data_IF_357586316875
#
_entry.id   IF_357586316875
#
_cell.length_a   1.000
_cell.length_b   1.000
_cell.length_c   1.000
_cell.angle_alpha   90.00
_cell.angle_beta   90.00
_cell.angle_gamma   90.00
#
_symmetry.space_group_name_H-M   'P 1'
#
loop_
_entity.id
_entity.type
_entity.pdbx_description
1 polymer ?
#
# COMPACT_ATOMS: atom_id res chain seq x y z
N UNK A 1 5.63 -3.83 -6.51
CA UNK A 1 5.99 -4.42 -5.19
C UNK A 1 5.36 -6.17 -5.53
N UNK A 2 6.45 -6.73 -4.99
CA UNK A 2 6.50 -8.56 -5.01
C UNK A 2 6.01 -9.20 -4.21
N UNK A 3 4.66 -9.97 -4.12
CA UNK A 3 3.98 -10.79 -3.04
C UNK A 3 4.42 -12.10 -3.35
N UNK A 4 4.68 -12.98 -2.44
CA UNK A 4 5.08 -14.38 -2.36
C UNK A 4 3.94 -14.73 -1.60
N UNK A 5 3.70 -16.10 -1.90
CA UNK A 5 2.21 -16.89 -1.60
C UNK A 5 2.70 -18.24 -1.45
N UNK A 6 2.50 -18.89 -0.20
CA UNK A 6 2.78 -19.97 0.25
C UNK A 6 1.16 -20.46 0.89
N UNK A 7 0.91 -21.19 -0.18
CA UNK A 7 -0.49 -22.15 -0.01
C UNK A 7 -0.54 -23.41 -1.21
N UNK A 8 -1.09 -24.55 -0.23
CA UNK A 8 -0.65 -25.77 -0.86
C UNK A 8 -1.97 -25.83 -1.77
N UNK A 9 -2.93 -25.41 -1.69
CA UNK A 9 -4.29 -25.55 -2.60
C UNK A 9 -3.53 -24.86 -3.90
N UNK A 10 -3.82 -25.65 -4.98
CA UNK A 10 -3.30 -24.49 -6.30
C UNK A 10 -4.39 -23.87 -6.83
N UNK A 11 -5.90 -24.16 -6.35
CA UNK A 11 -7.01 -23.45 -6.75
C UNK A 11 -7.32 -21.95 -6.36
N UNK A 12 -6.90 -22.12 -5.09
CA UNK A 12 -6.84 -21.02 -4.12
C UNK A 12 -5.80 -19.50 -4.67
N UNK A 13 -4.31 -20.56 -4.80
CA UNK A 13 -3.23 -19.98 -4.48
C UNK A 13 -3.43 -19.34 -6.49
N UNK A 14 -4.03 -20.12 -7.39
CA UNK A 14 -3.75 -19.44 -9.16
C UNK A 14 -4.88 -17.82 -8.62
N UNK A 15 -6.19 -18.38 -8.02
CA UNK A 15 -7.18 -17.44 -7.75
C UNK A 15 -6.57 -15.96 -7.08
N UNK A 16 -5.80 -16.39 -6.20
CA UNK A 16 -4.96 -15.29 -5.34
C UNK A 16 -4.25 -14.42 -5.96
N UNK A 17 -3.28 -15.24 -6.94
CA UNK A 17 -2.18 -14.55 -7.47
C UNK A 17 -2.81 -13.87 -8.49
N UNK A 18 -3.88 -14.62 -9.47
CA UNK A 18 -4.45 -13.52 -10.67
C UNK A 18 -5.13 -12.35 -10.03
N UNK A 19 -5.56 -12.59 -9.19
CA UNK A 19 -6.45 -11.02 -8.05
C UNK A 19 -5.03 -10.38 -7.58
N UNK A 20 -4.35 -10.24 -7.45
CA UNK A 20 -3.19 -9.43 -6.90
C UNK A 20 -2.48 -8.88 -7.71
N UNK A 21 -2.40 -9.61 -9.01
CA UNK A 21 -1.76 -9.26 -10.14
C UNK A 21 -2.65 -8.17 -10.55
N UNK A 22 -4.02 -8.12 -10.80
CA UNK A 22 -4.90 -6.83 -11.30
C UNK A 22 -4.47 -5.84 -10.72
N UNK A 23 -4.36 -5.55 -9.60
CA UNK A 23 -4.10 -4.39 -8.39
C UNK A 23 -2.95 -4.14 -8.45
N UNK A 24 -1.89 -4.74 -9.85
CA UNK A 24 -0.43 -4.08 -9.92
C UNK A 24 0.83 -4.86 -9.29
N UNK A 25 0.21 -6.21 -8.35
CA UNK A 25 1.48 -6.61 -7.55
C UNK A 25 2.13 -7.68 -8.47
N UNK A 26 3.87 -7.91 -8.69
CA UNK A 26 4.47 -8.74 -9.27
C UNK A 26 3.78 -9.68 -7.74
N UNK A 27 3.78 -11.34 -8.60
CA UNK A 27 3.53 -12.64 -7.15
C UNK A 27 4.19 -13.81 -7.67
N UNK A 28 4.53 -14.13 -6.83
CA UNK A 28 5.27 -15.49 -6.70
C UNK A 28 4.60 -16.31 -5.88
N UNK A 29 4.76 -17.75 -6.24
CA UNK A 29 4.23 -19.07 -5.18
C UNK A 29 4.91 -20.00 -5.56
N UNK A 30 5.05 -20.34 -3.73
CA UNK A 30 5.99 -22.04 -3.51
C UNK A 30 4.98 -23.08 -3.42
N UNK A 31 4.94 -23.14 -4.16
CA UNK A 31 4.11 -24.70 -4.42
C UNK A 31 4.75 -25.84 -3.77
N UNK A 32 6.44 -26.48 -3.85
CA UNK A 32 6.78 -27.75 -3.68
C UNK A 32 7.12 -27.34 -2.19
N UNK A 33 6.52 -28.52 -1.10
CA UNK A 33 7.26 -28.25 0.61
C UNK A 33 7.68 -29.20 0.57
N UNK A 34 8.78 -29.93 -0.51
CA UNK A 34 9.34 -31.10 -0.23
C UNK A 34 10.92 -30.75 0.25
N UNK A 35 11.28 -29.43 0.12
CA UNK A 35 12.54 -29.04 0.23
C UNK A 35 12.26 -28.05 1.22
N UNK A 36 13.55 -27.07 1.24
CA UNK A 36 13.99 -26.18 2.09
C UNK A 36 13.21 -25.01 1.81
N UNK A 37 12.10 -24.75 1.71
CA UNK A 37 10.36 -23.99 1.93
C UNK A 37 11.00 -22.66 2.45
N UNK A 38 11.78 -22.53 3.41
CA UNK A 38 12.46 -20.94 4.05
C UNK A 38 13.42 -20.11 3.17
N UNK A 39 14.14 -20.96 2.60
CA UNK A 39 15.26 -20.72 1.64
C UNK A 39 14.59 -20.77 0.41
N UNK A 40 13.50 -21.12 -0.15
CA UNK A 40 12.86 -20.84 -1.77
C UNK A 40 12.48 -19.66 -1.49
N UNK A 41 11.59 -19.23 -0.20
CA UNK A 41 10.60 -18.06 0.10
C UNK A 41 11.90 -16.55 0.23
N UNK A 42 12.95 -17.00 0.70
CA UNK A 42 14.21 -15.79 0.99
C UNK A 42 14.71 -15.71 -0.77
N UNK A 43 14.96 -16.56 -1.00
CA UNK A 43 15.32 -15.98 -2.96
C UNK A 43 14.57 -15.50 -3.49
N UNK A 44 13.18 -15.07 -3.66
CA UNK A 44 12.49 -14.86 -4.00
C UNK A 44 12.54 -13.34 -3.74
N UNK A 45 13.09 -12.99 -2.80
CA UNK A 45 12.81 -11.29 -2.26
C UNK A 45 12.17 -10.84 -2.49
N UNK A 46 10.87 -11.16 -2.13
CA UNK A 46 9.44 -10.68 -1.70
C UNK A 46 9.43 -9.52 -0.93
N UNK A 47 8.66 -8.53 -1.50
CA UNK A 47 8.29 -7.53 -0.15
C UNK A 47 7.33 -7.50 0.69
N UNK A 48 6.72 -8.94 0.64
CA UNK A 48 5.56 -9.34 1.58
C UNK A 48 4.93 -10.88 1.23
N UNK A 49 4.85 -11.87 2.49
CA UNK A 49 4.74 -13.08 2.43
C UNK A 49 3.17 -13.43 3.04
N UNK A 50 2.31 -13.76 1.69
CA UNK A 50 0.80 -14.44 2.77
C UNK A 50 1.09 -16.23 2.97
N UNK A 51 1.03 -16.48 4.01
CA UNK A 51 1.85 -18.11 4.12
C UNK A 51 0.68 -18.92 4.87
N UNK A 52 0.51 -19.32 4.32
CA UNK A 52 -1.13 -20.27 4.99
C UNK A 52 -0.14 -21.63 6.17
N UNK A 53 -0.83 -21.93 7.34
CA UNK A 53 -0.41 -22.53 8.48
C UNK A 53 -0.36 -24.34 7.88
N UNK A 54 -1.41 -24.28 7.20
CA UNK A 54 -1.95 -25.88 6.82
C UNK A 54 -1.16 -26.27 5.80
N UNK A 55 -0.04 -26.59 5.49
CA UNK A 55 0.99 -26.72 4.50
C UNK A 55 1.22 -28.35 4.63
N UNK A 56 0.94 -29.63 3.75
CA UNK A 56 1.30 -30.06 3.63
C UNK A 56 2.90 -30.20 4.03
N UNK A 57 3.40 -31.41 4.79
CA UNK A 57 4.46 -31.61 5.24
C UNK A 57 5.59 -30.93 6.18
N UNK A 58 5.02 -29.39 6.05
CA UNK A 58 5.77 -28.49 6.93
C UNK A 58 4.93 -27.43 8.25
N UNK A 59 5.18 -27.31 8.89
CA UNK A 59 4.11 -26.34 9.92
C UNK A 59 4.22 -24.71 9.54
N UNK A 60 2.81 -24.28 8.69
CA UNK A 60 3.99 -22.63 8.43
C UNK A 60 3.92 -21.82 9.68
N UNK A 61 3.32 -21.87 10.56
CA UNK A 61 4.40 -21.60 12.28
C UNK A 61 5.23 -21.56 12.16
N UNK A 62 6.35 -22.73 12.07
CA UNK A 62 8.03 -23.15 11.92
C UNK A 62 8.40 -22.18 10.90
N UNK A 63 7.61 -22.34 9.82
CA UNK A 63 8.40 -21.13 8.29
C UNK A 63 8.09 -20.01 9.43
N UNK A 64 7.18 -18.94 9.50
CA UNK A 64 7.10 -17.98 10.05
C UNK A 64 7.84 -18.15 11.10
N UNK A 65 8.40 -18.46 11.49
CA UNK A 65 9.42 -17.97 12.52
C UNK A 65 10.74 -18.16 12.11
N UNK A 66 11.45 -19.29 11.04
CA UNK A 66 12.40 -19.34 10.45
C UNK A 66 12.63 -17.79 9.87
N UNK A 67 11.94 -17.87 8.87
CA UNK A 67 11.64 -16.50 8.15
C UNK A 67 12.00 -15.14 9.46
N UNK A 68 11.07 -14.90 10.37
CA UNK A 68 11.83 -14.06 11.11
C UNK A 68 13.69 -13.78 11.28
N UNK A 69 13.62 -14.90 11.58
CA UNK A 69 15.34 -14.80 12.16
C UNK A 69 16.29 -14.66 11.15
N UNK A 70 15.33 -14.95 9.72
CA UNK A 70 16.39 -14.36 8.85
C UNK A 70 16.05 -12.84 7.97
N UNK A 71 14.57 -12.34 8.04
CA UNK A 71 14.15 -11.54 7.46
C UNK A 71 13.43 -10.71 7.46
N UNK A 72 13.28 -9.28 7.47
CA UNK A 72 12.31 -8.91 8.37
C UNK A 72 11.34 -8.10 7.28
N UNK A 73 11.10 -9.31 6.32
CA UNK A 73 9.86 -9.23 5.26
C UNK A 73 8.51 -9.40 6.07
N UNK A 74 7.45 -8.74 5.89
CA UNK A 74 6.01 -8.66 6.30
C UNK A 74 5.78 -9.87 6.12
N UNK A 75 4.85 -10.54 6.83
CA UNK A 75 3.90 -11.97 7.08
C UNK A 75 2.72 -11.76 7.23
N UNK A 76 2.03 -12.45 6.46
CA UNK A 76 0.35 -11.78 6.26
C UNK A 76 -0.12 -13.52 6.76
N UNK A 77 -0.60 -13.67 8.01
CA UNK A 77 -0.72 -15.39 7.89
C UNK A 77 -2.63 -15.39 7.59
N UNK A 78 -2.95 -17.01 6.76
CA UNK A 78 -3.48 -16.54 6.16
C UNK A 78 -4.08 -18.34 5.64
N UNK A 79 -4.96 -18.39 6.87
CA UNK A 79 -5.46 -20.02 7.30
C UNK A 79 -7.05 -20.53 7.72
N UNK A 80 -7.41 -21.56 7.30
CA UNK A 80 -8.58 -22.16 7.93
C UNK A 80 -8.41 -22.03 9.49
N UNK A 81 -7.45 -21.82 10.38
CA UNK A 81 -8.14 -21.85 12.15
C UNK A 81 -8.35 -20.74 11.87
N UNK A 82 -9.29 -20.62 13.12
CA UNK A 82 -10.05 -19.42 13.37
C UNK A 82 -10.58 -19.08 14.97
N UNK A 83 -9.40 -19.84 15.87
CA UNK A 83 -9.40 -19.74 17.24
C UNK A 83 -8.75 -18.40 17.87
N UNK A 84 -8.90 -17.85 18.59
CA UNK A 84 -8.26 -16.38 19.64
C UNK A 84 -7.18 -17.38 20.14
N UNK A 85 -6.85 -18.01 20.04
CA UNK A 85 -5.82 -18.67 20.51
C UNK A 85 -4.43 -19.01 19.14
N UNK A 86 -4.78 -19.47 18.14
CA UNK A 86 -4.56 -19.23 16.65
C UNK A 86 -3.77 -17.97 16.33
N UNK A 87 -4.96 -17.10 16.52
CA UNK A 87 -4.68 -16.02 15.48
C UNK A 87 -3.15 -15.25 17.09
N UNK A 88 -3.47 -15.17 18.27
CA UNK A 88 -2.50 -15.16 19.33
C UNK A 88 -1.26 -15.64 19.28
N UNK A 89 -1.41 -16.80 18.89
CA UNK A 89 -0.03 -17.70 18.52
C UNK A 89 1.15 -17.17 17.40
N UNK A 90 -0.06 -16.76 16.27
CA UNK A 90 0.06 -16.41 15.17
C UNK A 90 1.31 -14.63 15.39
N UNK A 91 1.05 -14.09 16.33
CA UNK A 91 0.89 -12.33 16.19
C UNK A 91 2.28 -12.80 17.15
N UNK A 92 2.04 -13.99 17.89
CA UNK A 92 3.54 -14.01 19.11
C UNK A 92 4.84 -14.70 18.31
N UNK A 93 4.19 -15.47 16.85
CA UNK A 93 5.41 -15.48 16.11
C UNK A 93 6.55 -14.69 15.10
N UNK A 94 5.08 -13.45 15.40
CA UNK A 94 6.24 -12.29 14.53
C UNK A 94 5.06 -12.43 13.15
N UNK A 95 3.93 -12.73 13.06
CA UNK A 95 3.25 -12.46 11.99
C UNK A 95 2.68 -10.90 12.11
N UNK A 96 2.84 -10.10 10.94
CA UNK A 96 2.17 -8.75 11.13
C UNK A 96 0.83 -8.63 10.88
N UNK A 97 0.01 -9.50 9.83
CA UNK A 97 -1.42 -9.81 10.04
C UNK A 97 -1.56 -11.40 10.46
N UNK A 98 -3.07 -11.31 10.36
CA UNK A 98 -3.51 -12.48 10.29
C UNK A 98 -5.33 -12.62 9.86
N UNK A 99 -5.62 -13.73 8.93
CA UNK A 99 -6.80 -13.33 8.35
C UNK A 99 -7.16 -14.74 8.32
N UNK A 100 -8.65 -14.99 9.10
CA UNK A 100 -9.27 -16.73 8.55
C UNK A 100 -10.18 -16.73 7.32
N UNK A 101 -9.57 -17.75 6.67
CA UNK A 101 -10.57 -18.68 5.66
C UNK A 101 -11.87 -19.13 5.95
N UNK A 102 -12.88 -18.41 5.43
CA UNK A 102 -13.28 -17.53 3.92
C UNK A 102 -13.00 -16.21 4.33
N UNK A 103 -12.22 -15.65 3.39
CA UNK A 103 -11.99 -14.55 3.58
C UNK A 103 -12.67 -13.59 2.15
N UNK A 104 -12.95 -12.44 2.53
CA UNK A 104 -12.81 -11.05 1.16
C UNK A 104 -12.21 -10.98 0.94
N UNK A 105 -11.97 -10.86 -0.75
CA UNK A 105 -10.27 -10.29 -0.86
C UNK A 105 -10.08 -9.26 -0.87
N UNK A 106 -11.11 -7.92 -0.76
CA UNK A 106 -10.52 -6.67 -0.77
C UNK A 106 -10.70 -6.51 0.61
N UNK A 107 -10.83 -7.20 1.39
CA UNK A 107 -10.55 -7.03 2.90
C UNK A 107 -9.01 -7.17 3.29
N UNK A 108 -8.55 -8.84 2.32
CA UNK A 108 -7.34 -8.95 2.17
C UNK A 108 -6.49 -7.92 1.74
N UNK A 109 -6.82 -7.28 0.53
CA UNK A 109 -5.74 -6.32 0.15
C UNK A 109 -5.43 -5.36 0.49
N UNK A 110 -6.70 -4.66 1.47
CA UNK A 110 -6.99 -3.47 2.71
C UNK A 110 -5.33 -3.91 3.82
N UNK A 111 -5.66 -5.23 4.25
CA UNK A 111 -4.46 -5.60 4.98
C UNK A 111 -3.07 -5.80 4.31
N UNK A 112 -3.25 -6.34 2.98
CA UNK A 112 -1.52 -6.11 2.44
C UNK A 112 -1.27 -4.81 2.68
N UNK A 113 -2.00 -3.46 2.09
CA UNK A 113 -1.52 -2.16 2.38
C UNK A 113 -1.01 -1.81 3.35
N UNK A 114 -1.67 -2.33 4.47
CA UNK A 114 -1.78 -1.74 5.71
C UNK A 114 -0.46 -2.23 6.25
N UNK A 115 -0.08 -3.17 5.96
CA UNK A 115 1.15 -3.94 6.20
C UNK A 115 1.84 -3.85 5.92
N UNK A 116 2.35 -3.44 4.51
CA UNK A 116 3.62 -3.36 3.50
C UNK A 116 3.62 -1.64 3.59
N UNK A 117 2.58 -0.66 4.04
CA UNK A 117 2.54 0.46 4.57
C UNK A 117 3.33 0.51 5.73
N UNK A 118 3.53 -0.15 6.69
CA UNK A 118 4.18 -0.45 7.95
C UNK A 118 5.53 -0.54 7.78
N UNK A 119 5.41 -1.38 7.06
CA UNK A 119 6.82 -2.39 6.89
C UNK A 119 7.63 -1.61 6.06
N UNK A 120 7.76 -0.90 5.20
CA UNK A 120 8.65 -0.42 4.53
C UNK A 120 8.21 1.47 4.34
N UNK A 121 7.90 1.77 5.62
CA UNK A 121 7.64 3.19 5.26
C UNK A 121 7.09 3.87 4.37
N UNK A 122 6.26 3.48 3.33
CA UNK A 122 6.25 4.14 2.36
C UNK A 122 6.17 5.49 2.35
N UNK A 123 6.89 6.27 2.17
CA UNK A 123 6.95 7.10 1.90
C UNK A 123 6.30 8.59 2.78
N UNK A 124 6.08 8.38 4.35
CA UNK A 124 5.46 8.93 4.87
C UNK A 124 5.45 10.43 4.56
N UNK A 125 6.85 10.90 3.64
CA UNK A 125 7.09 11.97 3.47
C UNK A 125 7.34 12.04 2.28
N UNK A 126 7.23 12.77 1.00
CA UNK A 126 7.59 13.16 -0.21
C UNK A 126 8.39 14.29 -0.26
N UNK A 127 9.60 14.36 -0.63
CA UNK A 127 10.00 15.80 -0.87
C UNK A 127 9.74 15.98 -2.63
N UNK A 128 9.16 16.91 -2.34
CA UNK A 128 8.72 17.26 -3.55
C UNK A 128 9.86 18.76 -3.69
N UNK A 129 11.07 18.70 -3.92
CA UNK A 129 12.29 19.54 -4.08
C UNK A 129 12.19 20.97 -3.36
N UNK A 130 10.79 21.64 -3.15
CA UNK A 130 10.31 22.82 -2.71
C UNK A 130 10.11 22.73 -1.30
N UNK A 131 9.31 21.81 -1.07
CA UNK A 131 8.63 21.66 0.40
C UNK A 131 8.45 19.84 0.37
N UNK A 132 8.45 19.67 1.66
CA UNK A 132 8.19 18.16 2.17
C UNK A 132 6.41 17.95 2.25
N UNK A 133 6.33 16.91 1.48
CA UNK A 133 4.70 16.49 1.87
C UNK A 133 4.81 15.31 2.82
N UNK A 134 4.25 15.40 3.89
CA UNK A 134 3.46 14.29 5.05
C UNK A 134 2.33 13.64 5.08
N UNK A 135 2.46 12.90 4.39
CA UNK A 135 1.35 11.35 4.09
C UNK A 135 0.62 11.20 5.54
N UNK A 136 1.31 10.72 5.73
CA UNK A 136 0.65 10.55 7.77
C UNK A 136 0.46 11.27 8.43
N UNK A 137 0.47 12.52 8.42
CA UNK A 137 0.11 13.95 9.25
C UNK A 137 -1.06 14.72 8.28
N UNK A 138 -0.93 14.66 7.46
CA UNK A 138 -1.85 15.04 5.93
C UNK A 138 -1.16 16.36 6.13
N UNK A 139 -0.07 17.03 5.67
CA UNK A 139 0.60 18.58 6.09
C UNK A 139 1.42 18.73 4.71
N UNK A 140 1.55 19.76 4.54
CA UNK A 140 3.33 20.01 3.82
C UNK A 140 4.04 20.86 4.91
N UNK A 141 5.58 20.29 4.99
CA UNK A 141 7.09 20.89 5.77
C UNK A 141 7.40 21.58 4.67
N UNK A 142 7.13 23.21 5.25
CA UNK A 142 7.84 24.50 4.37
C UNK A 142 8.42 25.55 5.05
N UNK A 143 10.04 25.58 5.18
CA UNK A 143 10.74 26.40 5.79
C UNK A 143 10.46 26.73 7.66
N UNK A 144 10.57 25.22 8.06
CA UNK A 144 10.13 24.94 9.29
C UNK A 144 8.03 25.50 9.58
N UNK A 145 7.87 25.41 9.16
CA UNK A 145 6.09 25.45 9.32
C UNK A 145 5.40 24.43 8.86
N UNK A 146 4.67 23.96 9.13
CA UNK A 146 3.48 22.57 9.16
C UNK A 146 2.09 23.37 8.50
N UNK A 147 1.85 23.09 7.46
CA UNK A 147 0.64 23.44 6.68
C UNK A 147 -0.24 22.18 6.25
N UNK A 148 -1.56 22.18 7.17
CA UNK A 148 -2.92 21.37 7.41
C UNK A 148 -3.11 21.50 6.36
N UNK A 149 -3.55 20.17 5.36
CA UNK A 149 -4.23 19.54 4.47
C UNK A 149 -5.32 19.04 5.04
N UNK A 150 -6.72 18.99 4.25
CA UNK A 150 -8.01 18.09 4.17
C UNK A 150 -7.56 17.22 3.14
N UNK A 151 -8.58 16.09 3.42
CA UNK A 151 -8.12 14.80 2.70
C UNK A 151 -8.27 15.08 1.40
N UNK A 152 -8.91 15.59 0.94
CA UNK A 152 -8.83 15.67 -1.11
C UNK A 152 -7.83 16.99 -1.23
N UNK A 153 -7.38 17.62 -0.39
CA UNK A 153 -6.43 18.32 -0.75
C UNK A 153 -4.87 17.77 -0.76
N UNK A 154 -4.96 16.51 0.57
CA UNK A 154 -3.58 15.79 0.54
C UNK A 154 -3.74 14.75 -0.83
N UNK A 155 -4.73 13.99 -0.99
CA UNK A 155 -4.65 13.52 -2.21
C UNK A 155 -4.71 13.95 -3.48
N UNK A 156 -5.27 15.13 -4.09
CA UNK A 156 -4.34 15.87 -4.93
C UNK A 156 -3.00 16.33 -5.10
N UNK A 157 -2.47 16.66 -4.06
CA UNK A 157 -1.10 17.25 -3.87
C UNK A 157 -0.21 15.89 -3.82
N UNK A 158 -0.81 14.60 -3.22
CA UNK A 158 -0.03 13.30 -3.06
C UNK A 158 0.01 13.03 -4.42
N UNK A 159 -1.14 12.46 -5.40
CA UNK A 159 -0.78 12.62 -7.09
C UNK A 159 -0.06 12.99 -7.63
N UNK A 160 -0.05 14.49 -7.95
CA UNK A 160 0.71 15.61 -8.58
C UNK A 160 2.49 15.15 -7.77
N UNK A 161 2.51 15.12 -6.62
CA UNK A 161 3.79 15.16 -6.13
C UNK A 161 4.51 13.54 -6.22
N UNK A 162 3.68 12.53 -7.02
CA UNK A 162 3.74 11.03 -7.85
C UNK A 162 4.00 11.10 -9.04
N UNK A 163 3.67 12.06 -9.90
CA UNK A 163 4.13 12.75 -11.27
C UNK A 163 4.89 13.87 -11.67
N UNK A 164 5.43 14.58 -10.33
CA UNK A 164 6.38 15.82 -10.62
C UNK A 164 6.80 16.26 -12.01
N UNK A 165 6.76 16.84 -12.05
CA UNK A 165 7.18 17.36 -13.58
C UNK A 165 6.56 16.89 -14.58
N UNK A 166 5.44 16.21 -14.84
CA UNK A 166 4.54 15.40 -15.73
C UNK A 166 3.15 16.18 -15.54
N UNK A 167 2.24 16.31 -16.83
CA UNK A 167 0.92 16.54 -16.52
C UNK A 167 -0.05 15.46 -16.13
N UNK A 168 -0.76 15.40 -14.58
CA UNK A 168 -1.53 15.02 -14.52
C UNK A 168 -3.31 15.45 -15.12
N UNK A 169 -3.71 14.20 -15.78
CA UNK A 169 -5.17 14.56 -16.02
C UNK A 169 -6.22 15.17 -15.25
N UNK A 170 -6.89 15.85 -15.59
CA UNK A 170 -8.32 16.39 -15.03
C UNK A 170 -9.05 14.96 -14.25
N UNK A 171 -9.56 13.83 -15.27
CA UNK A 171 -9.84 12.80 -14.89
C UNK A 171 -9.32 11.49 -14.39
N UNK A 172 -7.77 11.12 -14.26
CA UNK A 172 -6.62 11.12 -13.15
C UNK A 172 -7.18 11.41 -11.57
N UNK A 173 -6.98 12.69 -11.79
CA UNK A 173 -7.25 13.29 -10.22
C UNK A 173 -8.72 12.91 -9.86
N UNK A 174 -10.20 13.38 -10.53
CA UNK A 174 -11.05 13.39 -10.47
C UNK A 174 -10.98 11.53 -9.98
N UNK A 175 -10.63 10.72 -10.65
CA UNK A 175 -11.03 9.44 -9.89
C UNK A 175 -10.02 8.89 -8.62
N UNK A 176 -9.13 9.55 -8.37
CA UNK A 176 -8.06 9.49 -7.23
C UNK A 176 -9.35 9.95 -6.31
N UNK A 177 -10.08 11.05 -6.14
CA UNK A 177 -10.57 11.40 -5.77
C UNK A 177 -12.00 10.85 -5.66
N UNK A 178 -12.65 9.96 -6.10
CA UNK A 178 -14.21 9.25 -6.64
C UNK A 178 -13.37 8.33 -5.82
N UNK A 179 -12.71 7.60 -5.58
CA UNK A 179 -12.44 6.61 -4.87
C UNK A 179 -12.46 6.05 -3.60
N UNK A 180 -13.35 7.11 -2.68
CA UNK A 180 -13.63 7.65 -1.33
C UNK A 180 -15.55 8.24 -1.23
N UNK A 181 -16.00 7.46 -1.70
CA UNK A 181 -17.63 8.01 -1.66
C UNK A 181 -18.34 8.66 -1.75
N UNK A 182 -18.06 10.09 -3.17
CA UNK A 182 -18.98 10.50 -3.56
C UNK A 182 -18.58 10.95 -5.00
N UNK A 183 -19.43 11.27 -5.72
CA UNK A 183 -19.59 12.01 -6.73
C UNK A 183 -18.78 13.19 -6.92
N UNK A 184 -17.15 13.46 -7.69
CA UNK A 184 -16.65 14.59 -7.99
C UNK A 184 -16.91 14.75 -9.14
N UNK A 185 -17.07 16.26 -9.48
CA UNK A 185 -17.72 16.74 -10.69
C UNK A 185 -16.25 18.01 -10.63
N UNK A 186 -15.77 18.14 -12.31
CA UNK A 186 -14.82 19.30 -12.18
C UNK A 186 -14.54 20.57 -11.42
N UNK A 187 -16.05 21.01 -10.90
CA UNK A 187 -16.30 21.71 -10.14
C UNK A 187 -15.25 21.58 -9.05
N UNK A 188 -15.95 20.65 -8.28
CA UNK A 188 -15.42 20.42 -7.15
C UNK A 188 -14.03 20.06 -7.30
N UNK A 189 -13.21 19.36 -7.94
CA UNK A 189 -12.14 19.63 -8.64
C UNK A 189 -11.09 21.22 -8.48
N UNK A 190 -11.74 21.53 -8.98
CA UNK A 190 -11.14 23.33 -9.71
C UNK A 190 -11.11 24.02 -7.69
N UNK A 191 -12.46 24.09 -7.13
CA UNK A 191 -12.41 24.52 -5.80
C UNK A 191 -11.46 23.78 -5.21
N UNK A 192 -11.44 22.25 -4.75
CA UNK A 192 -10.36 21.94 -3.99
C UNK A 192 -8.77 22.02 -4.20
N UNK A 193 -8.43 22.44 -5.81
CA UNK A 193 -7.21 22.87 -6.13
C UNK A 193 -7.11 24.44 -5.93
N UNK A 194 -8.20 25.07 -6.58
CA UNK A 194 -7.98 26.62 -5.60
C UNK A 194 -7.39 26.77 -4.45
N UNK A 195 -8.21 26.30 -3.42
CA UNK A 195 -8.38 26.37 -2.00
C UNK A 195 -6.67 25.54 -1.61
N UNK A 196 -6.02 24.60 -2.24
CA UNK A 196 -4.76 24.01 -1.81
C UNK A 196 -3.81 24.88 -2.48
N UNK A 197 -4.02 25.47 -3.45
CA UNK A 197 -2.95 26.68 -3.80
C UNK A 197 -2.81 27.87 -3.00
N UNK A 198 -3.95 28.63 -2.75
CA UNK A 198 -4.05 29.75 -1.87
C UNK A 198 -3.53 29.25 -0.53
N UNK A 199 -4.09 28.14 -0.28
CA UNK A 199 -2.98 28.18 1.32
C UNK A 199 -1.87 27.77 1.07
N UNK A 200 -1.16 26.77 0.17
CA UNK A 200 0.33 27.08 0.29
C UNK A 200 0.86 28.34 -0.10
N UNK A 201 0.14 29.90 -1.11
CA UNK A 201 0.69 30.81 -1.26
C UNK A 201 0.62 31.72 0.13
N UNK A 202 -0.55 31.72 1.09
CA UNK A 202 -0.46 32.17 2.06
C UNK A 202 0.74 31.51 3.40
N UNK A 203 1.16 30.36 3.26
CA UNK A 203 2.56 30.02 3.48
C UNK A 203 3.88 30.58 3.19
N UNK A 204 3.50 31.08 1.59
CA UNK A 204 4.71 31.40 0.70
C UNK A 204 5.53 30.81 0.04
N UNK A 205 4.64 29.46 -0.33
CA UNK A 205 4.65 28.48 -1.53
C UNK A 205 3.73 28.56 -2.69
N UNK A 206 4.37 29.96 -3.17
CA UNK A 206 3.78 29.95 -4.43
C UNK A 206 4.13 29.32 -5.83
N UNK A 207 3.33 29.55 -6.63
CA UNK A 207 3.49 29.23 -8.13
C UNK A 207 4.22 27.48 -8.33
N UNK A 208 3.45 26.43 -7.10
CA UNK A 208 4.06 24.97 -7.05
C UNK A 208 3.05 24.17 -8.28
N UNK A 209 1.59 24.39 -8.09
CA UNK A 209 0.80 24.34 -8.84
C UNK A 209 0.18 25.01 -10.45
N UNK A 210 0.69 24.51 -11.36
CA UNK A 210 0.42 25.24 -12.53
C UNK A 210 -0.81 24.36 -13.26
N UNK A 211 -1.39 25.29 -14.22
CA UNK A 211 -3.05 25.03 -15.13
C UNK A 211 -2.40 24.62 -16.01
N UNK A 212 -2.25 23.12 -16.92
CA UNK A 212 -1.88 23.26 -18.14
C UNK A 212 -3.51 23.05 -18.70
N UNK A 213 -4.03 24.47 -19.49
CA UNK A 213 -5.14 24.22 -20.03
C UNK A 213 -5.81 23.57 -21.23
N UNK A 214 -6.88 22.77 -21.08
CA UNK A 214 -7.61 21.73 -21.46
C UNK A 214 -6.46 20.47 -21.25
N UNK A 215 -5.65 20.33 -20.08
CA UNK A 215 -4.72 18.91 -20.39
C UNK A 215 -4.82 18.43 -18.53
N UNK A 216 -4.67 19.82 -17.82
CA UNK A 216 -5.11 18.82 -16.40
C UNK A 216 -3.58 20.22 -15.59
N UNK A 217 -2.89 19.53 -14.82
CA UNK A 217 -2.24 20.35 -13.58
C UNK A 217 -0.97 19.60 -13.35
N UNK A 218 -0.12 20.26 -12.86
CA UNK A 218 1.90 20.14 -13.34
C UNK A 218 2.08 20.54 -11.54
N UNK A 219 2.84 20.00 -11.31
CA UNK A 219 3.53 20.12 -10.04
C UNK A 219 4.92 20.50 -10.55
N UNK A 220 5.50 21.48 -10.21
CA UNK A 220 6.75 22.11 -10.34
C UNK A 220 8.08 21.52 -9.38
#
# INVERSE_FOLDING_TARGET
MKICIVEDNQKIREELASFLQKYGYSVCAIADFDGDVVSAIISEKADLLLLDINLPMVDGYSICREIRKQSAMPVIIVTSRNTEMDELMSMNLGADDFITKPYNTQILLARINSVLKRAYHTVDKIDCGRFILNLSKSMVEYNGREIELTKNELRILNTLAQHAGSIVSREELMNDLWSSDMFVDENTLNVNVNRLRRKLEDAGLADVIETKRGQGYLLK
#
